data_IF_419900636300
#
_entry.id   IF_419900636300
#
_cell.length_a   1.000
_cell.length_b   1.000
_cell.length_c   1.000
_cell.angle_alpha   90.00
_cell.angle_beta   90.00
_cell.angle_gamma   90.00
#
_symmetry.space_group_name_H-M   'P 1'
#
loop_
_entity.id
_entity.type
_entity.pdbx_description
1 polymer ?
#
# COMPACT_ATOMS: atom_id res chain seq x y z
N UNK A 1 -12.99 15.98 11.46
CA UNK A 1 -12.25 16.31 10.48
C UNK A 1 -11.10 14.77 10.45
N UNK A 2 -10.58 14.27 8.97
CA UNK A 2 -9.80 13.28 8.84
C UNK A 2 -8.38 13.71 8.87
N UNK A 3 -7.59 12.95 9.50
CA UNK A 3 -6.41 13.39 10.03
C UNK A 3 -5.49 13.45 8.23
N UNK A 4 -4.38 14.51 8.33
CA UNK A 4 -4.08 14.95 7.23
C UNK A 4 -2.84 13.79 6.48
N UNK A 5 -2.64 13.12 7.75
CA UNK A 5 -1.93 11.68 7.59
C UNK A 5 -2.61 10.50 6.31
N UNK A 6 -3.72 10.41 7.36
CA UNK A 6 -4.67 9.16 7.24
C UNK A 6 -5.17 9.43 5.57
N UNK A 7 -5.12 10.39 5.18
CA UNK A 7 -5.60 11.03 3.69
C UNK A 7 -4.29 10.74 2.68
N UNK A 8 -3.31 11.19 2.93
CA UNK A 8 -2.04 10.05 2.39
C UNK A 8 -1.64 8.95 2.36
N UNK A 9 -2.39 8.21 3.29
CA UNK A 9 -2.03 7.03 3.52
C UNK A 9 -3.01 6.32 2.47
N UNK A 10 -4.69 6.90 2.42
CA UNK A 10 -5.30 6.36 1.16
C UNK A 10 -4.78 6.35 0.21
N UNK A 11 -4.17 7.64 -0.34
CA UNK A 11 -3.97 8.12 -1.37
C UNK A 11 -2.87 6.69 -1.89
N UNK A 12 -1.47 6.89 -1.29
CA UNK A 12 -0.33 5.78 -1.23
C UNK A 12 -1.47 4.25 -1.72
N UNK A 13 -2.37 3.93 -0.88
CA UNK A 13 -2.74 2.78 -0.66
C UNK A 13 -3.77 2.53 -2.44
N UNK A 14 -4.38 3.56 -3.14
CA UNK A 14 -5.00 3.70 -4.03
C UNK A 14 -3.64 3.59 -5.36
N UNK A 15 -2.42 4.26 -5.17
CA UNK A 15 -1.10 4.26 -6.19
C UNK A 15 -0.68 2.68 -6.15
N UNK A 16 -0.73 1.98 -5.01
CA UNK A 16 -0.33 1.33 -4.77
C UNK A 16 -1.61 -0.08 -5.30
N UNK A 17 -2.51 0.19 -5.12
CA UNK A 17 -3.49 -1.08 -5.94
C UNK A 17 -3.57 -1.09 -7.21
N UNK A 18 -2.84 -0.39 -8.02
CA UNK A 18 -2.70 -0.08 -9.49
C UNK A 18 -2.07 -1.21 -10.08
N UNK A 19 -1.76 -1.45 -11.43
CA UNK A 19 -1.08 -2.52 -11.97
C UNK A 19 0.58 -1.64 -12.10
N UNK A 20 1.07 -0.32 -11.70
CA UNK A 20 2.12 0.07 -11.92
C UNK A 20 3.04 0.48 -10.32
N UNK A 21 2.62 -0.78 -8.95
CA UNK A 21 2.61 -0.24 -7.78
C UNK A 21 4.56 -0.40 -7.84
N UNK A 22 4.97 -1.04 -9.03
CA UNK A 22 6.88 -1.04 -8.69
C UNK A 22 7.18 -0.21 -8.94
N UNK A 23 6.44 1.31 -9.54
CA UNK A 23 7.39 2.46 -10.00
C UNK A 23 6.24 3.66 -9.05
N UNK A 24 6.07 2.69 -7.96
CA UNK A 24 5.47 4.30 -7.30
C UNK A 24 6.65 5.39 -6.41
N UNK A 25 6.40 6.54 -6.55
CA UNK A 25 7.66 6.94 -5.93
C UNK A 25 7.04 7.75 -4.89
N UNK A 26 6.12 6.80 -3.53
CA UNK A 26 5.54 7.89 -2.66
C UNK A 26 6.37 7.41 -1.68
N UNK A 27 6.14 9.35 -1.13
CA UNK A 27 6.94 9.85 0.36
C UNK A 27 6.72 8.77 1.69
N UNK A 28 6.97 8.08 2.77
CA UNK A 28 6.14 8.17 4.11
C UNK A 28 5.17 9.09 4.70
N UNK A 29 3.76 9.16 5.00
CA UNK A 29 3.23 10.44 5.37
C UNK A 29 3.57 10.69 6.84
N UNK A 30 4.55 9.68 7.49
CA UNK A 30 4.59 9.68 9.09
C UNK A 30 6.21 10.67 8.84
N UNK A 31 7.03 9.92 8.39
CA UNK A 31 8.43 10.60 8.70
C UNK A 31 9.04 11.48 7.62
N UNK A 32 8.86 11.40 6.14
CA UNK A 32 8.88 12.27 5.13
C UNK A 32 10.11 11.55 4.53
N UNK A 33 11.52 10.84 5.31
CA UNK A 33 12.16 10.78 4.76
C UNK A 33 12.73 9.53 3.82
N UNK A 34 11.94 8.62 3.50
CA UNK A 34 12.08 7.10 2.66
C UNK A 34 11.05 6.70 1.76
N UNK A 35 11.10 6.47 0.82
CA UNK A 35 9.91 6.03 0.02
C UNK A 35 9.19 4.74 0.55
N UNK A 36 7.91 4.95 0.29
CA UNK A 36 7.16 3.17 0.56
C UNK A 36 7.64 2.51 -0.20
N UNK A 37 7.72 0.79 0.38
CA UNK A 37 7.88 -0.04 0.11
C UNK A 37 6.46 -0.90 -0.29
N UNK A 38 6.83 -2.24 -0.59
CA UNK A 38 5.20 -3.19 -0.22
C UNK A 38 5.58 -4.71 -0.41
N UNK A 39 4.71 -5.13 0.10
CA UNK A 39 5.12 -7.09 0.23
C UNK A 39 3.69 -7.44 -0.04
N UNK A 40 3.40 -8.37 -1.25
CA UNK A 40 1.82 -9.53 -1.13
C UNK A 40 2.16 -10.51 -0.46
N UNK A 41 0.79 -10.77 0.12
CA UNK A 41 0.83 -11.87 1.10
C UNK A 41 -0.60 -12.45 0.31
N UNK A 42 -0.45 -14.02 0.08
CA UNK A 42 -1.54 -14.23 -0.44
C UNK A 42 -1.89 -14.81 -0.05
N UNK A 43 -3.51 -15.03 0.50
CA UNK A 43 -3.84 -15.81 1.91
C UNK A 43 -4.04 -17.39 0.81
N UNK A 44 -4.72 -17.27 0.01
CA UNK A 44 -5.46 -18.68 -0.76
C UNK A 44 -5.21 -18.66 -1.97
N UNK A 45 -4.74 -19.63 -3.15
CA UNK A 45 -4.71 -19.65 -4.62
C UNK A 45 -5.84 -19.62 -4.87
N UNK A 46 -6.63 -19.92 -4.00
CA UNK A 46 -8.52 -19.92 -4.73
C UNK A 46 -9.15 -18.99 -4.56
N UNK A 47 -8.56 -17.66 -3.70
CA UNK A 47 -8.78 -17.13 -3.35
C UNK A 47 -8.37 -15.36 -4.11
N UNK A 48 -9.59 -14.77 -5.29
CA UNK A 48 -8.92 -13.91 -6.15
C UNK A 48 -8.73 -12.26 -5.49
N UNK A 49 -8.09 -12.70 -4.55
CA UNK A 49 -7.63 -11.33 -3.31
C UNK A 49 -6.64 -11.95 -2.73
N UNK A 50 -5.87 -11.07 -2.36
CA UNK A 50 -4.53 -10.85 -1.80
C UNK A 50 -4.49 -9.35 -0.84
N UNK A 51 -3.33 -9.72 -0.22
CA UNK A 51 -2.99 -8.41 0.74
C UNK A 51 -1.78 -7.87 0.28
N UNK A 52 -1.87 -6.12 0.46
CA UNK A 52 -0.70 -5.48 -0.06
C UNK A 52 -0.25 -5.16 1.10
N UNK A 53 0.66 -5.18 1.77
CA UNK A 53 1.22 -4.28 3.17
C UNK A 53 1.90 -3.47 2.45
N UNK A 54 1.65 -2.08 2.47
CA UNK A 54 2.59 -0.68 2.66
C UNK A 54 3.34 -0.66 3.84
N UNK A 55 4.84 -0.45 3.37
CA UNK A 55 5.33 0.19 4.44
C UNK A 55 6.35 1.07 4.41
N UNK A 56 6.68 1.84 5.43
CA UNK A 56 7.84 2.72 5.46
C UNK A 56 9.30 2.16 5.96
N UNK A 57 10.72 2.01 5.36
CA UNK A 57 11.96 1.11 5.97
C UNK A 57 12.55 1.28 6.75
N UNK A 58 12.21 3.27 6.94
CA UNK A 58 13.37 3.96 7.90
C UNK A 58 11.67 3.80 9.90
N UNK A 59 10.97 4.65 9.33
CA UNK A 59 10.56 4.21 10.93
C UNK A 59 8.91 3.20 11.10
N UNK A 60 8.82 2.18 10.27
CA UNK A 60 8.10 1.20 10.30
C UNK A 60 6.98 1.17 10.67
N UNK A 61 6.05 2.43 9.73
CA UNK A 61 5.03 2.58 9.72
C UNK A 61 4.23 1.83 8.55
N UNK A 62 3.08 1.23 8.39
CA UNK A 62 2.71 0.68 7.66
C UNK A 62 0.87 0.72 7.10
N UNK A 63 0.66 -0.01 6.56
CA UNK A 63 -0.55 0.42 6.06
C UNK A 63 -1.44 -0.68 4.94
N UNK A 64 -2.00 -1.72 5.67
CA UNK A 64 -2.90 -2.75 4.37
C UNK A 64 -3.81 -2.53 4.19
N UNK A 65 -4.08 -3.28 2.33
CA UNK A 65 -5.04 -2.92 1.43
C UNK A 65 -5.29 -4.29 1.05
N UNK A 66 -6.41 -4.81 0.57
CA UNK A 66 -6.89 -6.00 0.16
C UNK A 66 -7.47 -5.21 -1.08
N UNK A 67 -6.54 -6.18 -1.85
CA UNK A 67 -6.47 -6.03 -3.50
C UNK A 67 -7.64 -7.62 -4.01
N UNK A 68 -8.98 -6.90 -4.97
CA UNK A 68 -8.87 -7.93 -5.76
C UNK A 68 -9.03 -8.37 -7.03
N UNK A 69 -8.48 -9.12 -7.48
CA UNK A 69 -8.26 -9.38 -8.79
C UNK A 69 -9.83 -10.19 -9.68
N UNK A 70 -10.42 -8.89 -9.91
CA UNK A 70 -11.23 -9.24 -10.84
C UNK A 70 -10.75 -10.18 -11.99
N UNK A 71 -11.79 -10.92 -12.02
CA UNK A 71 -11.19 -11.85 -13.33
C UNK A 71 -11.27 -11.25 -14.72
N UNK A 72 -10.88 -11.04 -15.90
CA UNK A 72 -11.36 -10.28 -17.23
C UNK A 72 -12.16 -11.68 -17.80
#
# INVERSE_FOLDING_TARGET
>A
MRSSKLVKWIEAGKVFAGEYAKNVDFLCPECNEMKLEFEDKEHDPKDKSFERIIYCPSCGARYTIAIKRYAR
#
